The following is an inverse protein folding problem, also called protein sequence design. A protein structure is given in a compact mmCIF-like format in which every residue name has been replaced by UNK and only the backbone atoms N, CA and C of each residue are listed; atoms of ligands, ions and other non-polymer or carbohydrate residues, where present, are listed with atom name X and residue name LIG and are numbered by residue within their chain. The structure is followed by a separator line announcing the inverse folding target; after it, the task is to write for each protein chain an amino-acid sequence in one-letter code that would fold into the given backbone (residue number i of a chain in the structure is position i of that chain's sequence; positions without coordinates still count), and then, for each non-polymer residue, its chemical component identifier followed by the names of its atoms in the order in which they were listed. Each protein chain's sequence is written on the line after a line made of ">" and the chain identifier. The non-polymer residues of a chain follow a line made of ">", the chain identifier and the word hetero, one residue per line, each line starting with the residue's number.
data_IF_308835142130
#
_entry.id   IF_308835142130
#
_cell.length_a   1.000
_cell.length_b   1.000
_cell.length_c   1.000
_cell.angle_alpha   90.00
_cell.angle_beta   90.00
_cell.angle_gamma   90.00
#
_symmetry.space_group_name_H-M   'P 1'
#
loop_
_entity.id
_entity.type
_entity.pdbx_description
1 polymer ?
#
# COMPACT_ATOMS: atom_id res chain seq x y z
N UNK A 1 -3.09 18.49 -4.53
CA UNK A 1 -4.46 17.47 -4.53
C UNK A 1 -3.71 16.31 -3.17
N UNK A 2 -4.46 16.11 -2.30
CA UNK A 2 -3.89 15.37 -1.25
C UNK A 2 -4.33 13.73 -2.17
N UNK A 3 -2.58 13.45 -2.10
CA UNK A 3 -2.37 11.89 -2.27
C UNK A 3 -2.98 11.26 -0.68
N UNK A 4 -4.51 10.99 -0.42
CA UNK A 4 -5.10 9.99 0.51
C UNK A 4 -5.12 8.81 -0.62
N UNK A 5 -3.92 7.72 -0.87
CA UNK A 5 -3.87 6.70 -1.13
C UNK A 5 -3.96 5.41 -0.46
N UNK A 6 -5.16 4.63 -0.29
CA UNK A 6 -5.53 3.05 0.24
C UNK A 6 -5.20 2.22 0.47
N UNK A 7 -5.33 1.94 1.31
CA UNK A 7 -4.86 0.30 0.83
C UNK A 7 -5.98 -0.27 1.73
N UNK A 8 -7.50 -1.26 0.80
CA UNK A 8 -8.12 -1.98 1.79
C UNK A 8 -7.72 -3.39 2.41
N UNK A 9 -8.23 -3.66 3.48
CA UNK A 9 -7.76 -4.80 3.82
C UNK A 9 -9.41 -5.94 3.65
N UNK A 10 -8.66 -7.19 2.98
CA UNK A 10 -9.80 -7.70 2.66
C UNK A 10 -9.69 -9.29 3.18
N UNK A 11 -10.77 -10.25 2.97
CA UNK A 11 -10.06 -11.43 3.78
C UNK A 11 -11.13 -12.53 4.16
N UNK A 12 -11.42 -13.51 3.77
CA UNK A 12 -12.46 -14.21 4.44
C UNK A 12 -12.85 -14.04 5.80
N UNK A 13 -13.69 -14.44 6.15
CA UNK A 13 -14.43 -14.85 7.74
C UNK A 13 -13.61 -15.38 8.44
N UNK A 14 -12.86 -15.45 9.00
CA UNK A 14 -12.59 -15.81 10.37
C UNK A 14 -10.66 -15.83 10.14
N UNK A 15 -10.54 -15.16 9.31
CA UNK A 15 -8.85 -14.95 9.03
C UNK A 15 -7.75 -14.02 10.03
N UNK A 16 -8.38 -13.48 10.70
CA UNK A 16 -7.65 -12.38 11.39
C UNK A 16 -8.14 -11.26 10.95
N UNK A 17 -8.48 -10.97 10.34
CA UNK A 17 -8.60 -9.42 9.40
C UNK A 17 -9.41 -8.37 10.40
N UNK A 18 -10.38 -8.68 11.60
CA UNK A 18 -10.47 -8.00 11.84
C UNK A 18 -9.39 -7.43 13.11
N UNK A 19 -9.00 -8.39 13.72
CA UNK A 19 -8.02 -8.15 14.44
C UNK A 19 -6.69 -7.67 14.09
N UNK A 20 -6.47 -7.96 12.97
CA UNK A 20 -5.36 -7.14 12.16
C UNK A 20 -5.56 -5.57 12.08
N UNK A 21 -6.51 -4.84 11.83
CA UNK A 21 -7.54 -3.76 11.33
C UNK A 21 -7.32 -2.90 12.68
N UNK A 22 -7.88 -3.96 14.01
CA UNK A 22 -7.94 -3.06 15.46
C UNK A 22 -6.82 -2.84 15.90
N UNK A 23 -5.78 -3.84 15.44
CA UNK A 23 -3.94 -3.28 15.63
C UNK A 23 -3.52 -2.36 14.99
N UNK A 24 -3.90 -2.01 14.04
CA UNK A 24 -3.28 -1.11 12.95
C UNK A 24 -4.36 0.32 13.76
N UNK A 25 -5.43 0.23 13.85
CA UNK A 25 -6.13 1.47 14.07
C UNK A 25 -5.47 1.99 16.23
N UNK A 26 -5.12 0.74 16.76
CA UNK A 26 -4.83 1.20 17.94
C UNK A 26 -3.48 1.67 17.74
N UNK A 27 -2.17 1.10 17.46
CA UNK A 27 -0.98 2.21 16.57
C UNK A 27 -1.17 3.21 15.79
N UNK A 28 -2.54 3.38 15.11
CA UNK A 28 -2.77 5.10 14.40
C UNK A 28 -3.49 5.61 15.90
N UNK A 29 -3.59 5.23 16.71
CA UNK A 29 -4.07 6.62 17.90
C UNK A 29 -3.58 7.85 18.05
N UNK A 30 -2.30 7.59 18.12
CA UNK A 30 -1.80 8.67 17.82
C UNK A 30 -1.24 9.52 16.42
N UNK A 31 -1.54 9.11 15.84
CA UNK A 31 -1.96 10.05 14.68
C UNK A 31 -3.16 11.01 14.43
N UNK A 32 -4.04 11.36 15.24
CA UNK A 32 -5.15 11.97 15.24
C UNK A 32 -4.17 13.48 15.50
N UNK A 33 -3.35 13.89 15.58
CA UNK A 33 -2.41 15.22 14.97
C UNK A 33 -2.68 15.55 13.68
N UNK A 34 -3.01 15.24 12.53
CA UNK A 34 -2.98 15.54 11.28
C UNK A 34 -4.09 16.15 11.28
N UNK A 35 -3.87 17.63 10.61
CA UNK A 35 -4.75 18.29 10.32
C UNK A 35 -5.22 17.55 8.95
N UNK A 36 -7.07 17.69 9.07
CA UNK A 36 -8.00 17.39 8.20
C UNK A 36 -8.18 15.44 7.89
N UNK A 37 -7.89 14.92 9.24
CA UNK A 37 -8.34 13.71 8.74
C UNK A 37 -9.41 13.69 9.71
N UNK A 38 -10.35 13.27 8.86
CA UNK A 38 -11.90 13.24 9.54
C UNK A 38 -12.02 11.72 9.81
N UNK A 39 -12.70 11.17 11.29
CA UNK A 39 -12.80 9.90 11.56
C UNK A 39 -13.81 9.19 10.97
N UNK A 40 -13.61 8.50 9.71
CA UNK A 40 -14.59 7.55 8.90
C UNK A 40 -14.20 6.27 9.79
N UNK A 41 -15.79 5.60 9.92
CA UNK A 41 -16.04 4.18 10.26
C UNK A 41 -14.67 2.95 9.78
N UNK A 42 -14.38 2.66 9.76
CA UNK A 42 -13.44 1.58 8.76
C UNK A 42 -12.11 1.91 8.32
N UNK A 43 -12.02 3.42 8.96
CA UNK A 43 -10.61 3.65 8.30
C UNK A 43 -9.32 3.82 9.50
N UNK A 44 -8.60 3.23 9.16
CA UNK A 44 -7.23 3.62 10.16
C UNK A 44 -6.11 4.27 9.48
N UNK A 45 -5.73 5.33 9.95
CA UNK A 45 -4.31 6.24 9.79
C UNK A 45 -3.52 5.60 10.67
N UNK A 46 -2.24 5.57 9.72
CA UNK A 46 -1.19 4.99 10.70
C UNK A 46 0.54 5.72 9.85
N UNK A 47 1.19 6.07 10.82
CA UNK A 47 2.91 6.90 10.77
C UNK A 47 3.05 5.61 9.90
N UNK A 48 3.79 5.78 8.88
CA UNK A 48 4.82 5.11 8.33
C UNK A 48 5.94 5.35 8.92
N UNK A 49 6.53 3.99 9.77
CA UNK A 49 7.96 3.79 9.94
C UNK A 49 8.65 4.65 9.19
N UNK A 50 9.50 5.12 9.89
CA UNK A 50 10.86 5.72 8.95
C UNK A 50 12.05 6.19 10.58
N UNK A 51 13.05 5.79 10.05
CA UNK A 51 14.16 5.61 11.32
C UNK A 51 14.94 6.96 10.98
N UNK A 52 15.03 7.12 9.63
CA UNK A 52 15.44 8.37 9.45
C UNK A 52 15.14 9.61 9.97
N UNK A 53 13.92 9.78 10.07
CA UNK A 53 13.40 10.95 10.71
C UNK A 53 13.81 11.28 12.66
N UNK A 54 14.03 9.89 13.26
CA UNK A 54 15.01 10.37 14.55
C UNK A 54 16.00 10.67 14.41
N UNK A 55 17.13 10.26 13.51
CA UNK A 55 18.17 10.32 13.32
C UNK A 55 18.16 12.23 12.92
N UNK A 56 17.57 12.84 11.73
CA UNK A 56 17.34 14.04 11.33
C UNK A 56 16.87 14.42 12.90
N UNK A 57 15.71 14.32 13.65
CA UNK A 57 15.40 15.43 14.82
C UNK A 57 16.40 15.39 15.53
N UNK A 58 17.28 14.41 15.94
CA UNK A 58 18.51 14.69 17.03
C UNK A 58 19.28 15.50 16.30
N UNK A 59 19.81 15.29 14.76
CA UNK A 59 20.56 15.98 14.29
C UNK A 59 20.27 17.87 14.88
N UNK A 60 19.11 17.96 14.44
CA UNK A 60 18.74 19.24 13.88
C UNK A 60 17.99 19.90 15.15
N UNK A 61 17.55 19.10 16.05
CA UNK A 61 17.22 18.95 17.48
C UNK A 61 15.92 19.87 17.37
N UNK A 62 15.13 19.09 16.51
CA UNK A 62 14.04 19.57 16.30
C UNK A 62 12.85 19.17 17.37
N UNK A 63 12.12 20.22 17.46
CA UNK A 63 10.63 20.23 18.58
C UNK A 63 10.10 19.05 18.20
N UNK A 64 9.50 18.73 16.78
CA UNK A 64 8.59 18.17 16.33
C UNK A 64 9.54 17.22 15.86
N UNK A 65 8.87 15.95 15.42
CA UNK A 65 8.97 15.20 14.51
C UNK A 65 7.73 14.27 13.78
N UNK A 66 7.58 14.52 12.54
CA UNK A 66 6.31 14.52 11.74
C UNK A 66 6.57 13.15 10.98
N UNK A 67 6.04 11.94 10.87
CA UNK A 67 6.01 11.09 9.80
C UNK A 67 4.94 11.00 8.84
N UNK A 68 5.42 10.05 7.76
CA UNK A 68 4.35 10.39 6.90
C UNK A 68 3.15 9.41 7.48
N UNK A 69 2.22 9.63 6.58
CA UNK A 69 0.77 8.56 7.09
C UNK A 69 0.40 8.02 5.99
N UNK A 70 -0.46 6.74 6.70
CA UNK A 70 -1.22 5.82 5.34
C UNK A 70 -2.08 5.86 5.97
N UNK A 71 -3.37 5.42 4.74
CA UNK A 71 -5.02 5.15 5.15
C UNK A 71 -4.73 3.28 4.67
N UNK A 72 -5.48 3.04 5.92
CA UNK A 72 -5.97 1.60 5.78
C UNK A 72 -7.62 1.44 6.06
N UNK A 73 -8.05 0.48 4.99
CA UNK A 73 -9.89 0.63 5.01
C UNK A 73 -10.08 -0.90 5.80
N UNK A 74 -11.02 -1.42 6.25
CA UNK A 74 -11.37 -2.80 6.62
C UNK A 74 -12.59 -2.81 5.63
N UNK A 75 -12.64 -3.87 4.85
CA UNK A 75 -13.54 -3.99 4.10
C UNK A 75 -14.09 -5.31 4.34
N UNK A 76 -15.04 -5.23 4.81
CA UNK A 76 -16.37 -5.96 4.96
C UNK A 76 -16.04 -7.28 4.33
N UNK A 77 -16.42 -8.60 5.27
CA UNK A 77 -15.88 -9.83 4.60
C UNK A 77 -16.25 -10.73 3.29
N UNK A 78 -15.91 -11.29 2.63
CA UNK A 78 -16.17 -11.73 1.46
C UNK A 78 -17.74 -12.62 1.52
N UNK A 79 -18.73 -12.81 1.32
CA UNK A 79 -19.22 -14.07 1.14
C UNK A 79 -19.25 -14.26 0.02
N UNK A 80 -19.28 -15.87 -0.03
CA UNK A 80 -19.67 -16.44 -1.56
C UNK A 80 -20.58 -16.24 -2.35
N UNK A 81 -20.93 -15.42 -3.95
CA UNK A 81 -21.94 -15.16 -4.30
C UNK A 81 -21.85 -13.44 -4.38
N UNK A 82 -20.99 -12.90 -4.04
CA UNK A 82 -20.36 -11.44 -4.09
C UNK A 82 -21.65 -10.54 -5.23
N UNK A 83 -20.55 -10.95 -6.19
CA UNK A 83 -20.73 -11.19 -7.75
C UNK A 83 -22.15 -10.93 -7.81
N UNK A 84 -23.22 -11.56 -7.49
CA UNK A 84 -24.26 -12.25 -8.11
C UNK A 84 -25.70 -11.08 -7.52
N UNK A 85 -24.69 -10.05 -6.89
CA UNK A 85 -25.88 -9.34 -6.78
C UNK A 85 -26.51 -9.45 -5.22
N UNK A 86 -26.30 -10.41 -4.75
CA UNK A 86 -27.30 -10.19 -3.26
C UNK A 86 -26.48 -9.71 -2.11
N UNK A 87 -27.14 -8.36 -1.75
CA UNK A 87 -26.82 -7.74 -0.52
C UNK A 87 -25.59 -7.03 -0.45
N UNK A 88 -24.89 -7.84 0.88
CA UNK A 88 -23.21 -7.86 1.46
C UNK A 88 -22.19 -7.90 0.14
N UNK A 89 -22.44 -8.36 -0.82
CA UNK A 89 -21.80 -8.80 -1.76
C UNK A 89 -21.30 -7.30 -2.57
N UNK A 90 -22.43 -6.71 -2.69
CA UNK A 90 -22.13 -5.68 -4.17
C UNK A 90 -21.29 -4.83 -3.09
N UNK A 91 -21.91 -4.34 -1.81
CA UNK A 91 -20.81 -3.29 -1.16
C UNK A 91 -19.49 -3.71 -0.91
N UNK A 92 -19.34 -4.93 -1.03
CA UNK A 92 -17.76 -5.44 -0.68
C UNK A 92 -16.89 -4.87 -2.20
N UNK A 93 -17.47 -5.28 -3.20
CA UNK A 93 -17.04 -4.97 -4.51
C UNK A 93 -16.99 -3.17 -4.59
N UNK A 94 -17.87 -2.85 -4.13
CA UNK A 94 -17.89 -1.00 -4.32
C UNK A 94 -16.72 -0.92 -3.41
N UNK A 95 -16.39 -1.16 -2.17
CA UNK A 95 -15.42 -0.75 -1.03
C UNK A 95 -13.80 -1.10 -1.89
N UNK A 96 -13.74 -1.90 -2.86
CA UNK A 96 -12.72 -2.53 -3.46
C UNK A 96 -12.26 -1.59 -5.05
N UNK A 97 -13.52 -1.24 -5.23
CA UNK A 97 -13.37 -0.19 -6.21
C UNK A 97 -12.65 1.03 -5.56
N UNK A 98 -12.55 1.55 -4.70
CA UNK A 98 -12.55 2.66 -3.87
C UNK A 98 -11.10 2.53 -3.54
N UNK A 99 -10.57 1.79 -3.05
CA UNK A 99 -9.32 1.96 -2.28
C UNK A 99 -8.18 1.71 -3.57
N UNK A 100 -7.25 1.61 -3.28
CA UNK A 100 -5.84 2.23 -4.35
C UNK A 100 -5.11 0.83 -4.34
N UNK A 101 -4.94 0.09 -3.58
CA UNK A 101 -4.25 -1.08 -3.33
C UNK A 101 -5.13 -2.08 -2.52
N UNK A 102 -4.66 -3.66 -2.54
CA UNK A 102 -5.26 -4.11 -1.43
C UNK A 102 -4.76 -5.39 -0.55
N UNK A 103 -4.87 -5.48 0.54
CA UNK A 103 -3.96 -6.16 1.44
C UNK A 103 -4.83 -7.59 1.34
N UNK A 104 -4.36 -8.41 0.97
CA UNK A 104 -5.34 -10.13 1.43
C UNK A 104 -5.42 -10.54 2.45
N UNK A 105 -5.53 -11.00 3.64
CA UNK A 105 -4.93 -11.76 5.03
C UNK A 105 -5.77 -12.91 4.73
N UNK A 106 -4.88 -13.72 4.78
CA UNK A 106 -4.57 -15.25 4.54
C UNK A 106 -4.68 -15.97 5.72
N UNK A 107 -5.21 -17.35 6.14
CA UNK A 107 -5.15 -17.75 6.82
C UNK A 107 -4.08 -18.82 6.75
N UNK A 108 -2.94 -19.03 7.99
CA UNK A 108 -1.87 -19.48 8.09
C UNK A 108 -1.93 -20.54 9.07
N UNK A 109 -2.82 -20.41 10.45
CA UNK A 109 -2.62 -20.50 11.56
C UNK A 109 -3.55 -22.06 11.47
N UNK A 110 -3.64 -23.01 12.80
CA UNK A 110 -4.56 -24.03 13.48
C UNK A 110 -5.05 -23.36 14.36
N UNK A 111 -5.86 -23.32 14.81
CA UNK A 111 -6.66 -23.20 15.67
C UNK A 111 -8.68 -24.09 16.12
N UNK A 112 -8.29 -24.53 16.68
CA UNK A 112 -9.54 -25.68 16.94
C UNK A 112 -10.90 -24.80 17.53
N UNK A 113 -10.80 -23.66 18.52
CA UNK A 113 -11.89 -23.02 18.73
C UNK A 113 -12.40 -21.85 17.42
N UNK A 114 -11.99 -21.39 16.50
CA UNK A 114 -12.10 -20.90 15.32
C UNK A 114 -12.20 -21.96 14.28
N UNK A 115 -13.56 -21.38 13.88
CA UNK A 115 -14.18 -22.32 12.77
C UNK A 115 -14.03 -21.99 11.29
N UNK A 116 -13.13 -22.38 10.61
CA UNK A 116 -13.09 -22.40 9.14
C UNK A 116 -14.14 -21.96 8.15
N UNK A 117 -14.59 -21.34 7.42
CA UNK A 117 -15.73 -21.05 6.62
C UNK A 117 -15.87 -22.43 5.73
N UNK A 118 -14.56 -22.40 5.12
CA UNK A 118 -14.44 -23.74 4.27
C UNK A 118 -14.37 -25.20 5.25
N UNK A 119 -14.54 -25.36 6.26
CA UNK A 119 -14.03 -26.53 7.20
C UNK A 119 -12.59 -27.12 7.17
N UNK A 120 -11.87 -26.49 6.67
CA UNK A 120 -10.26 -26.95 6.36
C UNK A 120 -9.19 -25.67 5.92
N UNK A 121 -8.42 -25.67 6.71
CA UNK A 121 -7.20 -24.68 6.29
C UNK A 121 -6.57 -25.00 4.79
N UNK A 122 -6.78 -23.81 4.09
CA UNK A 122 -6.42 -23.71 2.90
C UNK A 122 -6.18 -22.41 1.89
N UNK A 123 -5.06 -22.14 2.45
CA UNK A 123 -4.85 -21.18 1.42
C UNK A 123 -4.96 -20.01 -0.16
N UNK A 124 -4.30 -21.21 -0.56
CA UNK A 124 -4.70 -21.23 -1.63
C UNK A 124 -6.03 -20.84 -2.52
N UNK A 125 -6.70 -22.09 -2.07
CA UNK A 125 -8.22 -21.93 -2.09
C UNK A 125 -8.53 -20.69 -1.93
N UNK A 126 -8.57 -20.25 -0.52
CA UNK A 126 -8.97 -18.91 0.10
C UNK A 126 -8.75 -17.87 -1.10
N UNK A 127 -7.78 -17.67 -0.97
CA UNK A 127 -7.09 -16.76 -2.16
C UNK A 127 -7.66 -17.06 -3.44
N UNK A 128 -7.91 -18.02 -4.45
CA UNK A 128 -8.83 -18.18 -5.46
C UNK A 128 -10.67 -17.82 -5.50
N UNK A 129 -11.41 -18.20 -4.55
CA UNK A 129 -12.17 -17.38 -4.00
C UNK A 129 -12.36 -16.38 -3.77
N UNK A 130 -11.90 -15.15 -3.61
CA UNK A 130 -11.67 -13.89 -2.84
C UNK A 130 -11.54 -13.51 -5.24
N UNK A 131 -10.43 -13.95 -5.54
CA UNK A 131 -10.05 -13.75 -6.79
C UNK A 131 -11.13 -13.92 -7.92
N UNK A 132 -11.81 -15.26 -7.87
CA UNK A 132 -12.93 -15.78 -8.74
C UNK A 132 -14.03 -14.66 -8.70
N UNK A 133 -14.23 -13.94 -7.80
CA UNK A 133 -15.53 -13.37 -7.43
C UNK A 133 -15.22 -11.62 -7.98
N UNK A 134 -14.38 -11.39 -7.54
CA UNK A 134 -13.57 -10.06 -8.26
C UNK A 134 -13.44 -10.31 -9.85
N UNK A 135 -12.73 -11.47 -10.51
CA UNK A 135 -13.01 -11.74 -12.20
C UNK A 135 -14.34 -11.51 -12.12
N UNK A 136 -15.39 -12.10 -11.87
CA UNK A 136 -16.74 -12.50 -12.19
C UNK A 136 -17.27 -11.04 -12.29
N UNK A 137 -16.61 -9.77 -11.35
CA UNK A 137 -17.39 -8.54 -11.27
C UNK A 137 -16.56 -7.88 -12.77
N UNK A 138 -15.36 -7.91 -12.60
CA UNK A 138 -14.55 -7.24 -14.05
C UNK A 138 -14.88 -7.91 -15.46
N UNK A 139 -15.44 -9.05 -15.23
CA UNK A 139 -16.09 -9.57 -16.26
C UNK A 139 -17.23 -9.07 -17.19
N UNK A 140 -18.29 -9.01 -15.88
CA UNK A 140 -19.59 -8.19 -16.51
C UNK A 140 -19.04 -6.29 -17.04
N UNK A 141 -18.02 -6.12 -16.70
CA UNK A 141 -17.47 -4.21 -16.54
C UNK A 141 -17.12 -4.81 -18.35
N UNK A 142 -15.98 -5.43 -18.37
CA UNK A 142 -15.35 -5.63 -19.96
C UNK A 142 -16.32 -5.54 -20.93
N UNK A 143 -17.11 -7.20 -20.60
CA UNK A 143 -18.23 -7.34 -21.48
C UNK A 143 -19.62 -6.05 -22.03
N UNK A 144 -20.12 -5.49 -20.72
CA UNK A 144 -20.75 -3.99 -21.67
C UNK A 144 -19.72 -3.18 -21.90
N UNK A 145 -18.32 -3.43 -22.01
CA UNK A 145 -17.42 -1.90 -22.74
C UNK A 145 -17.37 -3.11 -24.16
N UNK A 146 -17.10 -4.08 -24.49
CA UNK A 146 -17.21 -4.89 -25.53
C UNK A 146 -18.39 -4.49 -26.79
N UNK A 147 -19.83 -4.81 -25.84
CA UNK A 147 -21.34 -3.97 -26.52
C UNK A 147 -21.14 -3.06 -27.26
N UNK A 148 -20.30 -1.75 -26.34
CA UNK A 148 -20.31 -0.26 -27.08
C UNK A 148 -19.58 -0.32 -28.10
N UNK A 149 -18.24 -1.00 -28.07
CA UNK A 149 -16.71 -1.47 -29.49
C UNK A 149 -17.88 -1.87 -30.13
N UNK A 150 -18.54 -3.09 -30.14
CA UNK A 150 -18.80 -3.42 -31.76
C UNK A 150 -20.00 -2.51 -32.16
N UNK A 151 -20.42 -1.68 -31.67
CA UNK A 151 -21.20 -0.51 -32.80
C UNK A 151 -20.32 0.91 -32.62
N UNK A 152 -19.15 1.06 -32.47
CA UNK A 152 -17.37 1.60 -32.50
C UNK A 152 -17.05 1.14 -34.20
N UNK A 153 -16.92 0.07 -34.52
CA UNK A 153 -16.20 -0.74 -35.52
C UNK A 153 -16.92 -0.11 -36.38
N UNK A 154 -18.02 0.00 -36.60
CA UNK A 154 -18.55 0.94 -38.10
C UNK A 154 -17.86 2.44 -37.97
N UNK A 155 -17.16 2.80 -37.30
CA UNK A 155 -16.75 3.71 -37.25
C UNK A 155 -15.53 4.33 -38.33
N UNK A 156 -14.59 3.44 -38.16
CA UNK A 156 -13.14 3.22 -39.24
C UNK A 156 -11.88 3.55 -38.08
N UNK A 157 -12.32 3.45 -36.98
CA UNK A 157 -11.08 4.30 -36.05
C UNK A 157 -10.55 2.80 -35.43
N UNK A 158 -9.12 2.68 -36.26
CA UNK A 158 -8.20 2.23 -36.20
C UNK A 158 -7.63 1.54 -35.12
N UNK A 159 -7.86 2.34 -33.12
CA UNK A 159 -7.95 1.79 -32.39
C UNK A 159 -8.89 1.20 -31.82
N UNK A 160 -10.12 0.89 -32.38
CA UNK A 160 -11.09 -0.17 -31.74
C UNK A 160 -11.14 -1.65 -31.80
N UNK A 161 -10.49 -1.45 -33.14
CA UNK A 161 -10.00 -3.68 -32.98
C UNK A 161 -8.92 -3.53 -32.40
N UNK A 162 -7.91 -3.04 -32.41
CA UNK A 162 -7.10 -2.91 -30.59
C UNK A 162 -7.52 -3.30 -29.96
N UNK A 163 -8.13 -2.09 -28.66
CA UNK A 163 -8.56 -2.43 -27.74
C UNK A 163 -9.44 -3.34 -27.60
N UNK A 164 -10.63 -4.53 -28.91
CA UNK A 164 -11.39 -5.50 -29.18
C UNK A 164 -10.29 -6.20 -28.64
N UNK A 165 -9.33 -6.36 -28.89
CA UNK A 165 -8.49 -7.65 -28.82
C UNK A 165 -8.16 -7.87 -28.06
N UNK A 166 -8.15 -6.49 -26.99
CA UNK A 166 -6.96 -6.88 -25.71
C UNK A 166 -8.63 -7.49 -24.62
N UNK A 167 -9.49 -6.53 -24.87
CA UNK A 167 -10.70 -6.69 -24.36
C UNK A 167 -10.89 -8.40 -24.31
N UNK A 168 -10.96 -9.21 -25.67
CA UNK A 168 -11.17 -10.49 -25.68
C UNK A 168 -10.53 -10.91 -25.03
N UNK A 169 -9.30 -11.11 -24.98
CA UNK A 169 -7.81 -11.92 -24.26
C UNK A 169 -8.16 -11.45 -22.52
N UNK A 170 -8.40 -10.36 -22.12
CA UNK A 170 -9.04 -9.71 -20.74
C UNK A 170 -10.15 -11.02 -20.81
N UNK A 171 -11.40 -10.98 -21.46
CA UNK A 171 -12.30 -11.83 -20.95
C UNK A 171 -12.20 -13.27 -20.96
N UNK A 172 -11.67 -13.75 -21.64
CA UNK A 172 -11.02 -14.91 -21.67
C UNK A 172 -10.15 -15.50 -20.52
N UNK A 173 -9.14 -14.52 -19.75
CA UNK A 173 -8.48 -14.63 -18.70
C UNK A 173 -9.22 -14.86 -17.55
N UNK A 174 -10.56 -13.78 -17.01
CA UNK A 174 -10.98 -13.57 -16.36
C UNK A 174 -12.04 -14.52 -16.09
N UNK A 175 -12.83 -15.12 -17.81
CA UNK A 175 -13.21 -16.53 -17.37
C UNK A 175 -12.94 -17.61 -16.90
N UNK A 176 -11.55 -17.98 -16.84
CA UNK A 176 -10.68 -18.82 -16.25
C UNK A 176 -10.21 -18.59 -14.74
N UNK A 177 -10.95 -17.49 -14.11
CA UNK A 177 -10.45 -17.10 -12.98
C UNK A 177 -9.32 -16.41 -13.26
N UNK A 178 -8.18 -16.06 -13.75
CA UNK A 178 -7.37 -15.31 -13.79
C UNK A 178 -7.27 -14.05 -13.73
N UNK A 179 -6.83 -13.46 -12.54
CA UNK A 179 -7.13 -11.73 -12.42
C UNK A 179 -6.18 -11.02 -13.29
N UNK A 180 -6.71 -9.95 -14.11
CA UNK A 180 -6.13 -8.90 -14.92
C UNK A 180 -4.82 -8.74 -14.91
N UNK A 181 -4.38 -8.67 -13.60
CA UNK A 181 -2.75 -8.29 -13.31
C UNK A 181 -1.73 -9.76 -13.67
N UNK A 182 -2.62 -10.77 -13.97
CA UNK A 182 -1.58 -11.72 -14.37
C UNK A 182 -1.57 -12.35 -15.58
N UNK A 183 -2.30 -11.54 -16.41
CA UNK A 183 -2.28 -11.57 -17.82
C UNK A 183 -1.15 -11.15 -18.76
N UNK A 184 -0.20 -10.94 -18.28
CA UNK A 184 0.91 -10.50 -19.04
C UNK A 184 0.90 -9.78 -20.26
N UNK A 185 -0.18 -8.46 -19.59
CA UNK A 185 -0.73 -7.17 -20.63
C UNK A 185 0.51 -6.40 -20.39
N UNK A 186 0.99 -5.69 -22.12
CA UNK A 186 1.87 -4.43 -22.30
C UNK A 186 1.46 -3.28 -21.58
N UNK A 187 2.18 -2.49 -21.51
CA UNK A 187 1.88 -0.87 -20.96
C UNK A 187 0.41 -0.13 -22.10
N UNK A 188 1.05 -0.62 -22.95
CA UNK A 188 -0.29 -0.37 -24.18
C UNK A 188 -1.20 -0.98 -24.29
N UNK A 189 -1.74 -2.37 -23.71
CA UNK A 189 -2.62 -2.70 -23.36
C UNK A 189 -3.27 -2.50 -22.25
N UNK A 190 -2.65 -2.25 -21.34
CA UNK A 190 -3.19 -1.50 -20.12
C UNK A 190 -4.21 -0.04 -19.99
N UNK A 191 -3.21 0.25 -21.19
CA UNK A 191 -4.07 2.06 -21.43
C UNK A 191 -5.58 1.91 -21.31
N UNK A 192 -5.73 0.90 -22.27
CA UNK A 192 -6.56 0.37 -22.41
C UNK A 192 -8.04 -0.03 -21.52
N UNK A 193 -7.62 -0.41 -20.58
CA UNK A 193 -8.13 -0.63 -19.49
C UNK A 193 -8.12 0.06 -18.28
N UNK A 194 -7.59 1.70 -18.18
CA UNK A 194 -7.42 2.21 -17.52
C UNK A 194 -9.16 3.13 -17.27
N UNK A 195 -9.76 2.90 -17.82
CA UNK A 195 -11.07 3.92 -17.66
C UNK A 195 -11.99 2.77 -17.06
N UNK A 196 -11.51 1.55 -16.77
CA UNK A 196 -12.68 0.23 -16.72
C UNK A 196 -12.61 0.31 -15.24
N UNK A 197 -11.40 0.88 -14.86
CA UNK A 197 -11.45 0.85 -12.79
C UNK A 197 -11.22 -0.65 -12.74
N UNK A 198 -10.46 -2.07 -13.61
CA UNK A 198 -11.01 -3.29 -12.82
C UNK A 198 -10.45 -3.40 -12.04
N UNK A 199 -10.88 -4.21 -10.93
CA UNK A 199 -10.67 -4.38 -9.74
C UNK A 199 -9.30 -5.32 -9.76
N UNK A 200 -9.78 -6.89 -10.54
CA UNK A 200 -8.11 -7.60 -10.28
C UNK A 200 -7.08 -6.86 -11.51
N UNK A 201 -7.06 -5.72 -11.60
CA UNK A 201 -5.96 -5.17 -12.28
C UNK A 201 -5.30 -4.05 -11.07
N UNK A 202 -5.85 -4.00 -9.44
CA UNK A 202 -5.54 -3.71 -8.66
C UNK A 202 -4.11 -4.04 -8.08
N UNK A 203 -2.66 -3.70 -7.27
CA UNK A 203 -1.98 -3.84 -6.78
C UNK A 203 -2.74 -4.50 -5.63
N UNK A 204 -1.46 -6.27 -5.42
CA UNK A 204 -1.88 -6.87 -3.99
C UNK A 204 -0.86 -7.36 -3.66
N UNK A 205 -1.30 -7.43 -2.10
CA UNK A 205 -0.46 -7.67 -0.93
C UNK A 205 -0.61 -8.51 0.07
N UNK A 206 -0.45 -10.07 -0.09
CA UNK A 206 -0.84 -11.27 0.42
C UNK A 206 -0.26 -10.87 2.25
N UNK A 207 -1.67 -11.38 3.31
CA UNK A 207 -0.85 -11.17 4.37
C UNK A 207 -1.13 -12.53 4.99
N UNK A 208 -0.01 -13.46 5.79
CA UNK A 208 -0.22 -14.45 5.91
C UNK A 208 -0.20 -14.21 7.01
N UNK A 209 -1.40 -15.05 8.07
CA UNK A 209 -1.94 -14.54 9.63
C UNK A 209 -1.19 -16.50 9.79
N UNK A 210 -0.40 -15.91 10.46
CA UNK A 210 -0.11 -17.42 11.73
C UNK A 210 0.04 -17.35 12.91
N UNK A 211 0.20 -18.49 13.47
CA UNK A 211 0.19 -18.35 15.40
C UNK A 211 1.11 -18.05 15.67
N UNK A 212 1.53 -17.19 16.97
CA UNK A 212 2.43 -16.28 17.65
C UNK A 212 3.91 -17.47 17.89
N UNK A 213 3.71 -18.49 17.60
CA UNK A 213 5.09 -19.61 17.80
C UNK A 213 5.68 -19.57 16.39
N UNK A 214 5.12 -19.06 15.36
CA UNK A 214 5.07 -19.41 14.17
C UNK A 214 6.10 -18.21 13.09
N UNK A 215 5.93 -17.27 13.62
CA UNK A 215 6.26 -15.64 12.96
C UNK A 215 8.04 -15.71 12.89
N UNK A 216 8.30 -15.97 13.68
CA UNK A 216 9.96 -16.05 13.81
C UNK A 216 10.28 -17.06 12.64
N UNK A 217 9.70 -18.32 12.38
CA UNK A 217 10.29 -19.22 11.63
C UNK A 217 9.41 -19.48 10.37
N UNK A 218 8.96 -18.56 9.66
CA UNK A 218 7.61 -18.85 8.74
C UNK A 218 7.62 -19.73 7.37
N UNK A 219 9.20 -20.14 7.19
CA UNK A 219 9.63 -21.24 6.52
C UNK A 219 9.11 -22.40 7.07
N UNK A 220 8.78 -22.89 8.53
CA UNK A 220 8.78 -24.17 8.70
C UNK A 220 6.88 -24.16 8.60
N UNK A 221 6.56 -23.48 8.24
CA UNK A 221 5.15 -23.20 7.72
C UNK A 221 4.50 -23.87 6.51
N UNK A 222 3.88 -24.38 6.03
CA UNK A 222 3.68 -25.34 4.56
C UNK A 222 2.74 -24.60 4.21
N UNK A 223 1.49 -24.04 4.88
CA UNK A 223 0.45 -23.00 4.52
C UNK A 223 1.68 -21.27 3.88
N UNK A 224 2.30 -21.07 4.60
CA UNK A 224 3.29 -19.55 3.98
C UNK A 224 3.73 -20.06 2.97
N UNK A 225 4.38 -21.06 2.81
CA UNK A 225 5.23 -21.02 1.80
C UNK A 225 4.49 -21.55 0.36
N UNK A 226 3.33 -21.80 0.33
CA UNK A 226 2.46 -22.13 -0.55
C UNK A 226 1.79 -20.82 -1.09
N UNK A 227 1.69 -20.01 0.12
CA UNK A 227 0.99 -18.49 -0.21
C UNK A 227 2.33 -17.74 -0.92
N UNK A 228 3.80 -17.88 -0.49
CA UNK A 228 4.73 -16.40 -0.96
C UNK A 228 4.79 -17.56 -2.45
N UNK A 229 4.88 -18.85 -2.79
CA UNK A 229 5.03 -19.35 -3.99
C UNK A 229 4.26 -18.79 -5.09
N UNK A 230 2.50 -18.31 -4.30
CA UNK A 230 1.62 -18.07 -5.75
C UNK A 230 2.02 -16.29 -5.72
N UNK A 231 2.27 -15.99 -4.55
CA UNK A 231 2.41 -14.31 -4.38
C UNK A 231 3.63 -13.96 -5.63
N UNK A 232 5.01 -14.87 -5.46
CA UNK A 232 6.21 -14.68 -6.43
C UNK A 232 5.72 -15.26 -7.53
N UNK A 233 5.08 -15.61 -8.04
CA UNK A 233 4.23 -16.26 -9.86
C UNK A 233 3.98 -15.07 -9.94
N UNK A 234 3.08 -14.24 -9.14
CA UNK A 234 2.31 -13.16 -9.21
C UNK A 234 3.05 -11.86 -9.72
N UNK A 235 4.50 -11.99 -8.99
CA UNK A 235 4.91 -10.60 -8.65
C UNK A 235 4.38 -9.83 -7.43
N UNK A 236 3.61 -10.20 -6.70
CA UNK A 236 3.53 -9.73 -5.36
C UNK A 236 4.26 -10.28 -4.19
N UNK A 237 4.02 -9.56 -2.91
CA UNK A 237 5.23 -9.72 -1.93
C UNK A 237 4.03 -10.14 -0.54
N UNK A 238 4.72 -11.06 0.03
CA UNK A 238 3.80 -11.64 1.32
C UNK A 238 4.41 -10.91 2.30
N UNK A 239 3.53 -10.67 3.03
CA UNK A 239 4.11 -10.38 4.94
C UNK A 239 3.31 -11.29 5.34
N UNK A 240 4.32 -12.16 6.55
CA UNK A 240 4.09 -12.74 7.93
C UNK A 240 4.11 -12.06 8.74
N UNK A 241 2.56 -12.23 9.45
CA UNK A 241 1.93 -11.46 10.77
C UNK A 241 1.67 -12.32 11.65
N UNK A 242 1.62 -12.06 12.73
CA UNK A 242 0.69 -12.70 13.84
C UNK A 242 -0.13 -11.69 14.50
N UNK A 243 -1.61 -11.18 13.67
CA UNK A 243 -2.59 -10.58 13.97
C UNK A 243 -2.79 -10.70 15.66
N UNK A 244 -2.41 -11.63 16.17
CA UNK A 244 -3.04 -11.75 18.00
C UNK A 244 -1.89 -11.29 18.49
N UNK A 245 -0.60 -11.51 17.96
CA UNK A 245 0.47 -11.00 18.75
C UNK A 245 0.83 -9.27 18.58
N UNK A 246 0.40 -8.83 16.71
CA UNK A 246 0.57 -7.79 16.62
C UNK A 246 -0.50 -6.77 17.78
N UNK A 247 -1.91 -7.08 18.06
CA UNK A 247 -2.85 -6.82 18.93
C UNK A 247 -2.25 -6.27 20.76
N UNK A 248 -1.70 -7.30 20.79
CA UNK A 248 -0.44 -7.18 21.99
C UNK A 248 0.39 -6.44 21.91
N UNK A 249 1.18 -6.43 21.09
CA UNK A 249 2.03 -5.10 21.04
C UNK A 249 2.09 -3.54 20.85
N UNK A 250 0.33 -3.81 20.08
CA UNK A 250 -0.20 -2.49 20.26
C UNK A 250 -0.53 -1.90 21.19
N UNK A 251 -0.84 -2.49 22.43
CA UNK A 251 -1.41 -2.10 24.01
C UNK A 251 -0.20 -2.13 24.44
N UNK A 252 1.28 -1.98 24.47
CA UNK A 252 2.34 -2.28 25.22
C UNK A 252 2.68 -0.82 24.63
N UNK A 253 3.72 -0.27 25.93
CA UNK A 253 4.61 1.02 25.88
C UNK A 253 5.65 0.54 24.94
N UNK A 254 6.26 1.47 23.82
CA UNK A 254 7.53 1.60 23.17
C UNK A 254 8.53 0.73 23.94
N UNK A 255 9.06 0.95 25.03
CA UNK A 255 10.08 0.25 25.29
C UNK A 255 9.83 -1.12 25.30
N UNK A 256 8.67 -1.63 26.44
CA UNK A 256 8.18 -2.89 26.39
C UNK A 256 7.66 -3.77 24.96
N UNK A 257 6.76 -2.87 23.92
CA UNK A 257 6.73 -3.40 22.70
C UNK A 257 8.45 -4.07 22.26
N UNK A 258 9.71 -2.94 22.51
CA UNK A 258 10.86 -3.70 21.91
C UNK A 258 11.17 -4.98 22.71
N UNK A 259 10.98 -5.14 24.01
CA UNK A 259 11.74 -6.39 24.36
C UNK A 259 10.83 -7.18 24.17
N UNK A 260 9.17 -7.48 23.75
CA UNK A 260 8.71 -8.38 22.99
C UNK A 260 8.78 -8.80 22.10
N UNK A 261 9.44 -8.14 21.14
CA UNK A 261 9.73 -8.42 19.82
C UNK A 261 10.88 -8.80 20.07
N UNK A 262 12.23 -8.66 20.72
CA UNK A 262 13.34 -9.25 20.78
C UNK A 262 13.28 -10.87 21.66
N UNK A 263 12.21 -10.46 22.39
CA UNK A 263 12.05 -12.36 23.47
C UNK A 263 11.33 -13.03 22.27
N UNK A 264 10.79 -12.73 21.17
CA UNK A 264 10.00 -13.43 19.97
C UNK A 264 11.09 -13.82 18.89
N UNK A 265 12.27 -13.40 19.20
CA UNK A 265 13.26 -13.11 17.78
C UNK A 265 13.11 -12.63 16.74
N UNK A 266 12.15 -11.35 16.97
CA UNK A 266 12.32 -10.55 15.77
C UNK A 266 12.95 -9.12 16.17
N UNK A 267 12.62 -8.67 14.59
CA UNK A 267 13.67 -7.31 14.72
C UNK A 267 12.67 -5.89 14.37
N UNK A 268 11.64 -6.44 14.11
CA UNK A 268 10.48 -5.56 13.59
C UNK A 268 8.71 -6.18 13.77
N UNK A 269 8.05 -5.06 14.27
CA UNK A 269 6.77 -5.81 14.24
C UNK A 269 6.09 -6.22 12.73
N UNK A 270 5.64 -7.07 12.65
CA UNK A 270 4.84 -7.47 11.38
C UNK A 270 3.70 -6.19 10.71
N UNK A 271 3.32 -5.48 11.64
CA UNK A 271 2.35 -4.36 11.52
C UNK A 271 3.55 -3.45 10.89
N UNK A 272 4.83 -2.73 11.25
CA UNK A 272 5.60 -1.66 10.77
C UNK A 272 5.91 -2.37 9.08
N UNK A 273 6.32 -3.57 9.13
CA UNK A 273 6.39 -4.68 7.93
C UNK A 273 5.37 -4.45 6.56
N UNK A 274 4.05 -4.56 6.94
CA UNK A 274 2.89 -4.52 6.47
C UNK A 274 2.54 -2.59 6.03
N UNK A 275 2.99 -1.98 7.00
CA UNK A 275 2.28 -0.31 6.97
C UNK A 275 3.47 0.26 5.56
N UNK A 276 4.87 -0.15 5.64
CA UNK A 276 6.12 -0.13 5.13
C UNK A 276 5.83 -0.82 3.40
N UNK A 277 5.02 -2.24 3.13
CA UNK A 277 5.18 -3.32 1.70
C UNK A 277 4.05 -1.85 0.99
N UNK A 278 2.83 -2.16 1.87
CA UNK A 278 1.78 -1.33 1.81
C UNK A 278 1.97 0.26 1.13
N UNK A 279 2.54 1.15 1.88
CA UNK A 279 2.80 2.37 1.20
C UNK A 279 3.94 2.15 -0.19
N UNK A 280 5.00 1.14 -0.43
CA UNK A 280 5.72 0.69 -1.29
C UNK A 280 4.46 0.05 -2.57
N UNK A 281 3.87 -0.53 -2.45
CA UNK A 281 2.86 -1.04 -3.35
C UNK A 281 1.89 0.05 -3.64
N UNK A 282 1.84 1.09 -3.26
CA UNK A 282 1.08 2.33 -3.76
C UNK A 282 1.99 3.42 -4.48
N UNK A 283 3.45 3.03 -4.35
CA UNK A 283 4.09 3.40 -5.20
C UNK A 283 4.62 4.38 -4.87
N UNK A 284 3.97 4.76 -3.38
CA UNK A 284 4.75 6.30 -2.42
C UNK A 284 6.39 6.17 -2.54
N UNK A 285 7.02 7.39 -1.83
CA UNK A 285 8.03 7.37 -1.42
C UNK A 285 8.28 8.68 -0.25
N UNK A 286 8.95 9.09 0.33
CA UNK A 286 9.13 10.25 1.24
C UNK A 286 10.31 11.31 0.64
N UNK A 287 10.24 12.42 0.61
CA UNK A 287 11.52 13.18 1.28
C UNK A 287 11.19 13.79 2.72
N UNK A 288 12.48 14.27 2.70
CA UNK A 288 12.58 14.91 4.07
C UNK A 288 13.04 16.32 3.73
N UNK A 289 12.09 17.08 5.43
CA UNK A 289 12.45 18.71 5.44
C UNK A 289 13.25 18.52 7.12
N UNK A 290 14.25 19.22 7.07
CA UNK A 290 15.35 19.09 8.39
C UNK A 290 15.60 20.47 9.17
N UNK A 291 15.11 20.71 10.16
CA UNK A 291 15.08 22.34 10.95
C UNK A 291 14.75 22.23 12.71
N UNK A 292 15.22 22.98 13.01
CA UNK A 292 15.02 22.84 14.67
C UNK A 292 13.18 23.23 15.17
N UNK A 293 12.27 24.11 14.02
CA UNK A 293 10.84 23.80 14.46
C UNK A 293 10.60 22.11 14.17
N UNK A 294 10.95 21.50 13.17
CA UNK A 294 10.38 20.42 12.95
C UNK A 294 11.25 19.78 11.34
N UNK A 295 11.41 18.46 11.88
CA UNK A 295 11.66 17.26 10.82
C UNK A 295 10.39 16.58 10.03
N UNK A 296 10.35 16.74 8.91
CA UNK A 296 8.97 15.87 8.71
C UNK A 296 9.39 14.96 7.17
N UNK A 297 9.02 13.45 7.85
CA UNK A 297 8.86 13.11 6.17
C UNK A 297 7.75 13.51 5.40
N UNK A 298 7.43 13.67 3.96
CA UNK A 298 6.18 14.43 2.88
C UNK A 298 6.36 13.13 2.40
N UNK A 299 4.82 12.73 2.12
CA UNK A 299 4.41 11.83 1.00
C UNK A 299 4.43 12.65 -0.31
N UNK A 300 5.07 11.25 -1.37
CA UNK A 300 4.95 11.68 -2.81
C UNK A 300 4.95 10.42 -3.78
N UNK A 301 4.44 10.51 -5.11
CA UNK A 301 4.64 9.36 -5.97
C UNK A 301 5.97 9.49 -6.01
N UNK A 302 6.76 8.11 -6.64
CA UNK A 302 8.04 7.64 -7.35
C UNK A 302 7.84 8.61 -8.75
N UNK A 303 8.70 8.91 -9.00
CA UNK A 303 8.58 9.95 -10.34
C UNK A 303 8.08 11.29 -10.06
N UNK A 304 8.10 11.48 -9.14
CA UNK A 304 7.41 13.13 -8.56
C UNK A 304 8.91 14.22 -9.18
N UNK A 305 8.57 15.18 -9.36
CA UNK A 305 9.40 16.13 -9.97
C UNK A 305 9.42 17.54 -8.89
N UNK A 306 10.78 17.62 -8.18
CA UNK A 306 10.66 18.81 -7.17
C UNK A 306 9.55 20.05 -7.05
N UNK A 307 9.27 20.80 -8.44
CA UNK A 307 8.39 21.50 -8.04
C UNK A 307 7.21 21.12 -7.60
N UNK A 308 6.16 19.87 -8.18
CA UNK A 308 5.11 19.52 -7.27
C UNK A 308 5.45 18.77 -6.07
N UNK A 309 6.86 18.30 -5.85
CA UNK A 309 7.32 17.74 -4.12
C UNK A 309 6.89 18.98 -3.52
N UNK A 310 7.43 20.25 -3.88
CA UNK A 310 7.32 21.21 -2.98
C UNK A 310 6.30 21.88 -2.79
N UNK A 311 4.94 21.77 -3.80
CA UNK A 311 3.84 21.77 -3.95
C UNK A 311 3.20 21.05 -2.25
N UNK A 312 3.25 20.23 -2.36
CA UNK A 312 3.05 19.36 -0.70
C UNK A 312 3.17 19.83 0.14
N UNK A 313 4.26 20.84 0.15
CA UNK A 313 4.19 21.80 1.31
C UNK A 313 3.10 22.67 1.50
N UNK A 314 2.85 23.38 0.16
CA UNK A 314 2.23 24.44 0.13
C UNK A 314 2.01 24.58 -1.37
N UNK A 315 0.95 25.04 -1.97
CA UNK A 315 0.69 25.36 -2.99
C UNK A 315 1.90 26.24 -3.84
N UNK A 316 1.93 27.53 -2.79
CA UNK A 316 3.02 28.89 -3.36
C UNK A 316 4.20 27.96 -3.68
N UNK A 317 5.05 26.95 -2.83
CA UNK A 317 6.13 26.63 -2.92
C UNK A 317 6.05 25.98 -4.52
N UNK A 318 5.30 25.34 -5.22
CA UNK A 318 5.11 24.77 -6.47
C UNK A 318 4.68 26.25 -7.22
N UNK A 319 4.23 27.05 -7.08
CA UNK A 319 3.64 28.33 -8.26
C UNK A 319 5.48 29.25 -8.28
N UNK A 320 5.55 29.45 -6.87
CA UNK A 320 6.77 30.28 -7.45
C UNK A 320 8.04 29.64 -7.01
N UNK A 321 8.00 27.88 -7.32
CA UNK A 321 9.75 27.17 -7.43
C UNK A 321 10.72 27.59 -8.48
N UNK A 322 11.92 27.95 -7.67
CA UNK A 322 13.24 28.48 -7.82
C UNK A 322 14.00 27.67 -8.41
N UNK A 323 14.60 26.75 -7.48
CA UNK A 323 15.09 25.35 -7.26
C UNK A 323 14.63 24.82 -6.08
N UNK A 324 15.34 23.85 -6.03
CA UNK A 324 15.86 22.71 -4.60
C UNK A 324 16.89 22.87 -4.21
N UNK A 325 17.52 22.99 -2.99
CA UNK A 325 18.78 22.39 -2.23
C UNK A 325 18.27 21.06 -1.76
N UNK A 326 19.42 20.21 -2.48
CA UNK A 326 19.25 18.81 -1.78
C UNK A 326 20.55 17.90 -1.19
N UNK A 327 20.47 17.11 -0.46
CA UNK A 327 21.46 16.67 0.36
C UNK A 327 20.70 14.89 0.34
N UNK A 328 21.43 13.74 -0.24
CA UNK A 328 20.57 12.59 0.67
C UNK A 328 20.68 12.41 1.65
N UNK A 329 19.90 11.48 2.56
CA UNK A 329 20.16 11.52 3.80
C UNK A 329 21.28 10.87 4.46
N UNK A 330 22.00 10.08 3.59
CA UNK A 330 23.34 8.75 3.79
C UNK A 330 24.23 9.98 4.14
N UNK A 331 24.41 11.03 2.67
CA UNK A 331 25.89 12.02 2.71
C UNK A 331 25.66 12.97 3.78
N UNK A 332 24.37 13.41 4.17
CA UNK A 332 24.10 14.49 5.48
C UNK A 332 24.52 13.72 6.88
N UNK A 333 24.00 12.61 6.73
CA UNK A 333 24.67 11.61 8.23
C UNK A 333 25.87 11.68 8.11
N UNK A 334 26.21 11.28 7.22
CA UNK A 334 27.62 11.01 7.39
C UNK A 334 28.73 12.09 7.79
N UNK A 335 28.04 13.41 7.27
CA UNK A 335 28.65 14.78 7.28
C UNK A 335 28.38 15.41 8.74
N UNK A 336 27.71 14.56 9.48
CA UNK A 336 27.09 15.54 10.47
C UNK A 336 26.53 16.42 11.03
N UNK A 337 26.62 17.35 9.53
CA UNK A 337 25.93 18.99 9.43
C UNK A 337 25.23 19.18 7.85
N UNK A 338 24.41 19.92 7.96
CA UNK A 338 24.49 20.48 6.19
C UNK A 338 25.58 21.38 5.85
N UNK A 339 26.09 21.79 7.08
CA UNK A 339 27.21 23.07 6.59
C UNK A 339 28.34 22.24 5.87
N UNK A 340 28.66 21.51 6.82
CA UNK A 340 30.30 20.11 6.19
C UNK A 340 29.53 19.44 4.80
N UNK A 341 28.23 18.99 4.74
CA UNK A 341 27.95 18.36 3.55
C UNK A 341 27.86 19.57 2.44
N UNK A 342 28.13 21.10 2.34
CA UNK A 342 27.88 21.53 1.29
C UNK A 342 29.56 22.22 1.27
N UNK A 343 30.83 22.35 2.32
CA UNK A 343 31.77 22.37 2.12
C UNK A 343 32.37 21.18 1.37
N UNK A 344 31.57 19.84 1.29
CA UNK A 344 32.30 18.51 0.39
C UNK A 344 31.88 18.89 -0.68
N UNK A 345 31.01 19.75 -1.17
CA UNK A 345 30.19 19.68 -2.53
C UNK A 345 28.64 18.82 -2.66
N UNK A 346 28.37 17.92 -1.61
CA UNK A 346 27.15 17.08 -1.46
C UNK A 346 25.99 17.84 -1.62
N UNK A 347 25.96 19.10 -1.12
CA UNK A 347 24.16 19.65 -1.17
C UNK A 347 24.76 20.15 -2.63
N UNK A 348 24.01 19.72 -3.79
CA UNK A 348 23.22 19.99 -4.98
C UNK A 348 22.09 21.00 -4.99
N UNK A 349 22.34 21.62 -6.30
CA UNK A 349 21.35 22.63 -6.66
C UNK A 349 20.33 22.03 -7.79
N UNK A 350 18.97 22.02 -7.43
CA UNK A 350 18.43 21.12 -8.68
C UNK A 350 17.18 22.17 -8.77
N UNK A 351 16.92 21.96 -10.49
CA UNK A 351 16.00 23.06 -11.11
C UNK A 351 14.44 22.11 -11.24
N UNK A 352 13.63 22.51 -11.94
CA UNK A 352 12.14 22.17 -12.01
C UNK A 352 12.46 20.73 -12.60
N UNK A 353 13.45 20.07 -13.22
CA UNK A 353 12.92 18.70 -14.14
C UNK A 353 13.88 17.50 -13.24
N UNK A 354 14.51 18.19 -11.80
CA UNK A 354 14.46 16.84 -11.12
C UNK A 354 13.24 16.28 -10.20
N UNK A 355 13.68 14.47 -10.59
CA UNK A 355 13.15 13.27 -10.46
C UNK A 355 13.00 13.38 -8.58
N UNK A 356 12.58 13.90 -7.90
CA UNK A 356 12.94 13.07 -6.46
C UNK A 356 13.52 11.89 -5.78
N UNK A 357 14.18 11.55 -5.45
CA UNK A 357 14.51 10.36 -4.71
C UNK A 357 14.20 10.12 -3.20
N UNK A 358 13.59 8.78 -2.74
CA UNK A 358 13.96 8.53 -1.82
C UNK A 358 14.97 8.85 -0.40
N UNK A 359 14.43 9.60 0.40
CA UNK A 359 15.50 10.16 1.52
C UNK A 359 15.90 11.45 1.20
N UNK A 360 15.86 11.83 0.00
CA UNK A 360 16.48 13.39 -0.10
C UNK A 360 15.39 14.50 0.95
N UNK A 361 16.77 15.15 1.43
CA UNK A 361 16.26 15.98 2.47
C UNK A 361 16.74 17.34 1.59
N UNK A 362 15.49 18.24 1.96
CA UNK A 362 15.47 18.95 0.55
C UNK A 362 15.34 20.66 1.57
N UNK A 363 15.72 21.79 1.06
CA UNK A 363 15.14 22.88 1.28
C UNK A 363 14.62 23.54 0.14
N UNK A 364 13.17 24.12 0.13
CA UNK A 364 12.55 24.47 -1.37
C UNK A 364 13.07 26.23 -1.62
N UNK A 365 13.89 26.79 -2.49
CA UNK A 365 13.58 27.83 -2.77
C UNK A 365 12.89 28.54 -3.77
N UNK A 366 12.08 29.73 -3.43
CA UNK A 366 10.56 29.84 -3.74
C UNK A 366 10.79 31.30 -4.13
N UNK A 367 9.97 31.64 -4.33
CA UNK A 367 9.23 33.78 -4.90
C UNK A 367 8.07 33.51 -5.29
N UNK A 368 7.06 34.02 -4.44
CA UNK A 368 5.49 34.32 -4.58
C UNK A 368 5.17 35.76 -4.97
#
# INVERSE_FOLDING_TARGET
>A
MSTNLEVGIVGLPNVGKSTLFNAITKAGAEAANYPFCTIEPNVGVVDVPDARLKVLGEMFKSKKIVPAAMRFVDIAGLVKGASRGEGLGNKFLAHIREVDAVAQVVRCFEDGNITHVEGSINPLRDIEIINTELCLADMETVEKRQERLVKLLKTGDKKVPVEKAVLDKVVEGLGEAVPARRLGLTDEEKEFLTELHLLTMKPVLYVANVAEDEVAAPENNPHVQAVMKYAEEEGAETIVVSAKMESEIAELPEDEAKEFLEMAGLEEAGLDRLIKAGFKLLGLMTYLTAGETESRAWTIKRGTKAPQAAGKIHSDFERGFIRAEIVSYDDLVACGSKAAARDKGLVRLEGKDYVMQDGDVVEFRFNV
#
